data_IF_982130436230
#
_entry.id   IF_982130436230
#
_cell.length_a   1.000
_cell.length_b   1.000
_cell.length_c   1.000
_cell.angle_alpha   90.00
_cell.angle_beta   90.00
_cell.angle_gamma   90.00
#
_symmetry.space_group_name_H-M   'P 1'
#
loop_
_entity.id
_entity.type
_entity.pdbx_description
1 polymer ?
#
# COMPACT_ATOMS: atom_id res chain seq x y z
N UNK A 1 9.13 -19.16 -1.56
CA UNK A 1 8.56 -17.97 -1.73
C UNK A 1 7.58 -17.24 -1.45
N UNK A 2 7.08 -17.48 -2.54
CA UNK A 2 5.68 -16.82 -3.10
C UNK A 2 4.70 -17.44 -2.25
N UNK A 3 4.50 -18.97 -1.76
CA UNK A 3 3.99 -19.67 -0.65
C UNK A 3 3.94 -19.15 0.59
N UNK A 4 5.48 -18.25 1.45
CA UNK A 4 5.53 -17.48 2.39
C UNK A 4 5.10 -16.17 2.50
N UNK A 5 4.84 -15.36 1.42
CA UNK A 5 4.22 -14.21 0.61
C UNK A 5 3.02 -14.10 1.15
N UNK A 6 2.42 -14.73 0.75
CA UNK A 6 0.97 -15.35 0.99
C UNK A 6 0.85 -15.95 1.82
N UNK A 7 1.41 -16.64 2.42
CA UNK A 7 0.80 -16.72 4.40
C UNK A 7 1.00 -15.72 5.08
N UNK A 8 2.44 -14.37 4.86
CA UNK A 8 2.15 -13.43 5.67
C UNK A 8 1.25 -12.53 4.78
N UNK A 9 1.12 -12.38 4.16
CA UNK A 9 0.14 -11.60 3.15
C UNK A 9 -1.60 -11.80 4.09
N UNK A 10 -1.72 -13.07 4.49
CA UNK A 10 -2.76 -13.72 5.57
C UNK A 10 -2.83 -13.71 6.36
N UNK A 11 -1.51 -13.62 7.43
CA UNK A 11 -1.40 -13.45 8.71
C UNK A 11 -1.15 -11.71 8.60
N UNK A 12 -0.99 -10.93 7.87
CA UNK A 12 -1.21 -10.05 8.27
C UNK A 12 -2.92 -9.42 8.03
N UNK A 13 -3.57 -9.92 6.80
CA UNK A 13 -4.49 -9.67 7.05
C UNK A 13 -5.61 -10.20 8.01
N UNK A 14 -5.17 -11.34 8.23
CA UNK A 14 -5.99 -11.36 9.79
C UNK A 14 -5.85 -11.01 11.07
N UNK A 15 -4.41 -10.57 11.46
CA UNK A 15 -3.97 -9.55 12.28
C UNK A 15 -4.73 -8.19 12.61
N UNK A 16 -5.53 -7.78 11.10
CA UNK A 16 -6.32 -6.20 11.17
C UNK A 16 -7.71 -6.44 11.71
N UNK A 17 -8.27 -7.60 11.28
CA UNK A 17 -9.61 -7.93 12.05
C UNK A 17 -9.92 -7.55 12.99
N UNK A 18 -8.94 -7.81 14.40
CA UNK A 18 -8.81 -7.43 15.66
C UNK A 18 -9.17 -6.00 16.08
N UNK A 19 -8.19 -4.95 15.08
CA UNK A 19 -7.92 -3.66 15.54
C UNK A 19 -9.43 -2.92 14.75
N UNK A 20 -10.51 -3.18 13.71
CA UNK A 20 -11.18 -3.34 13.48
C UNK A 20 -12.96 -3.39 13.91
N UNK A 21 -12.49 -4.81 15.06
CA UNK A 21 -13.68 -4.89 16.36
C UNK A 21 -13.83 -4.02 17.12
N UNK A 22 -12.75 -3.61 17.56
CA UNK A 22 -13.20 -2.59 18.78
C UNK A 22 -13.36 -0.92 17.83
N UNK A 23 -13.37 -0.56 16.72
CA UNK A 23 -13.97 0.67 16.19
C UNK A 23 -15.26 0.44 16.21
N UNK A 24 -16.13 -0.83 15.97
CA UNK A 24 -17.64 -1.41 16.25
C UNK A 24 -18.27 -0.97 17.30
N UNK A 25 -18.70 0.23 18.21
CA UNK A 25 -19.44 -0.20 19.17
C UNK A 25 -20.84 -1.07 19.02
N UNK A 26 -20.89 -1.64 20.26
CA UNK A 26 -21.97 -2.87 20.72
C UNK A 26 -23.53 -2.35 20.57
N UNK A 27 -23.72 -1.75 19.12
CA UNK A 27 -25.13 -1.46 18.95
C UNK A 27 -25.86 -2.28 17.54
N UNK A 28 -27.04 -2.95 18.28
CA UNK A 28 -27.58 -3.32 17.24
C UNK A 28 -28.15 -3.14 15.83
N UNK A 29 -27.52 -1.51 15.49
CA UNK A 29 -28.37 -1.10 14.60
C UNK A 29 -27.29 -1.16 12.77
N UNK A 30 -26.39 -1.99 13.23
CA UNK A 30 -25.56 -2.50 11.87
C UNK A 30 -26.20 -4.34 12.10
N UNK A 31 -27.27 -4.61 11.22
CA UNK A 31 -27.15 -6.14 11.53
C UNK A 31 -25.84 -7.12 10.64
N UNK A 32 -25.01 -7.78 11.77
CA UNK A 32 -23.65 -8.52 10.90
C UNK A 32 -24.50 -8.74 9.69
N UNK A 33 -23.78 -8.25 8.61
CA UNK A 33 -23.76 -8.42 7.08
C UNK A 33 -22.89 -9.74 7.38
N UNK A 34 -23.99 -10.87 6.66
CA UNK A 34 -23.50 -12.31 6.47
C UNK A 34 -23.09 -12.18 4.87
N UNK A 35 -22.01 -12.39 4.21
CA UNK A 35 -22.13 -12.28 2.77
C UNK A 35 -21.47 -13.72 3.06
N UNK A 36 -22.10 -14.37 1.32
CA UNK A 36 -21.31 -15.38 0.82
C UNK A 36 -19.90 -15.00 0.73
N UNK A 37 -18.73 -15.88 0.60
CA UNK A 37 -17.89 -15.52 0.37
C UNK A 37 -17.61 -15.82 -1.04
N UNK A 38 -17.86 -15.85 -2.00
CA UNK A 38 -18.24 -15.85 -3.25
C UNK A 38 -18.99 -14.09 -3.73
N UNK A 39 -19.73 -13.79 -3.08
CA UNK A 39 -20.46 -12.72 -3.45
C UNK A 39 -21.87 -12.54 -4.37
N UNK A 40 -22.49 -13.77 -3.85
CA UNK A 40 -23.61 -14.04 -4.62
C UNK A 40 -24.56 -12.30 -5.19
N UNK A 41 -25.63 -12.95 -5.83
CA UNK A 41 -26.66 -11.93 -6.57
C UNK A 41 -27.10 -10.73 -5.74
N UNK A 42 -27.74 -11.72 -4.73
CA UNK A 42 -28.50 -11.21 -3.68
C UNK A 42 -27.40 -10.39 -2.31
N UNK A 43 -26.30 -11.04 -2.23
CA UNK A 43 -25.35 -9.73 -0.92
C UNK A 43 -24.73 -8.63 -2.36
N UNK A 44 -24.31 -8.75 -3.39
CA UNK A 44 -24.78 -8.04 -3.95
C UNK A 44 -25.39 -6.63 -3.78
N UNK A 45 -26.70 -6.55 -4.18
CA UNK A 45 -27.43 -5.60 -3.87
C UNK A 45 -27.55 -5.13 -2.25
N UNK A 46 -26.83 -5.51 -1.59
CA UNK A 46 -26.71 -5.55 0.20
C UNK A 46 -25.14 -4.92 0.19
N UNK A 47 -24.70 -5.23 -0.41
CA UNK A 47 -23.24 -4.28 -0.48
C UNK A 47 -23.52 -3.02 -1.22
N UNK A 48 -23.82 -3.25 -2.02
CA UNK A 48 -24.28 -1.52 -3.00
C UNK A 48 -25.20 -0.55 -1.82
N UNK A 49 -26.10 -1.42 -1.47
CA UNK A 49 -26.95 -0.35 -0.39
C UNK A 49 -25.44 0.23 0.79
N UNK A 50 -25.10 -0.48 1.19
CA UNK A 50 -23.64 -0.21 2.19
C UNK A 50 -22.87 0.73 1.75
N UNK A 51 -22.00 0.81 0.66
CA UNK A 51 -21.80 1.30 -0.39
C UNK A 51 -22.42 2.94 0.02
N UNK A 52 -23.51 2.58 -0.82
CA UNK A 52 -24.29 3.85 -0.98
C UNK A 52 -24.41 4.79 0.45
N UNK A 53 -24.76 3.90 1.93
CA UNK A 53 -24.81 4.66 3.01
C UNK A 53 -23.50 4.99 3.18
N UNK A 54 -21.70 4.84 3.50
CA UNK A 54 -20.52 5.21 3.10
C UNK A 54 -20.76 6.63 2.38
N UNK A 55 -21.71 6.80 1.60
CA UNK A 55 -21.48 8.12 0.73
C UNK A 55 -22.37 9.16 0.96
N UNK A 56 -23.60 8.55 1.80
CA UNK A 56 -24.33 9.50 2.24
C UNK A 56 -23.90 9.97 4.00
N UNK A 57 -23.53 11.08 3.78
CA UNK A 57 -23.19 11.82 5.13
C UNK A 57 -24.74 12.14 6.31
N UNK A 58 -25.42 10.52 6.59
CA UNK A 58 -26.26 10.24 7.16
C UNK A 58 -25.88 9.65 8.25
N UNK A 59 -25.24 10.79 10.06
CA UNK A 59 -25.06 10.08 10.74
C UNK A 59 -23.84 10.24 11.43
N UNK A 60 -22.87 11.43 10.81
CA UNK A 60 -21.78 11.89 10.73
C UNK A 60 -20.65 10.90 10.92
N UNK A 61 -19.51 11.32 11.05
CA UNK A 61 -18.13 10.83 11.00
C UNK A 61 -17.98 9.47 11.75
N UNK A 62 -18.82 9.48 12.47
CA UNK A 62 -18.45 8.11 13.51
C UNK A 62 -18.87 7.09 12.52
N UNK A 63 -19.91 7.10 12.84
CA UNK A 63 -21.43 6.08 11.52
C UNK A 63 -20.53 5.76 10.28
N UNK A 64 -20.13 6.84 10.14
CA UNK A 64 -19.26 6.57 8.32
C UNK A 64 -18.11 5.68 8.12
N UNK A 65 -17.32 6.07 9.69
CA UNK A 65 -15.97 4.93 10.04
C UNK A 65 -16.65 3.86 10.15
N UNK A 66 -17.54 3.78 10.68
CA UNK A 66 -18.00 2.49 11.15
C UNK A 66 -18.60 1.70 10.08
N UNK A 67 -19.21 2.02 9.61
CA UNK A 67 -19.62 1.70 8.14
C UNK A 67 -18.44 1.18 6.85
N UNK A 68 -17.24 1.95 6.90
CA UNK A 68 -16.22 1.87 6.42
C UNK A 68 -15.45 0.37 6.95
N UNK A 69 -15.04 0.53 7.83
CA UNK A 69 -14.54 -0.94 9.02
C UNK A 69 -15.31 -2.12 8.29
N UNK A 70 -16.97 -1.73 8.22
CA UNK A 70 -17.43 -3.20 7.99
C UNK A 70 -17.38 -3.62 6.77
N UNK A 71 -17.42 -3.02 5.54
CA UNK A 71 -17.02 -3.11 4.49
C UNK A 71 -15.27 -3.61 4.19
N UNK A 72 -14.88 -2.88 4.97
CA UNK A 72 -13.24 -3.66 4.81
C UNK A 72 -13.32 -4.92 5.10
N UNK A 73 -13.91 -5.53 6.37
CA UNK A 73 -14.05 -7.01 7.33
C UNK A 73 -14.57 -7.39 5.87
N UNK A 74 -15.53 -7.46 5.67
CA UNK A 74 -16.24 -7.56 4.80
C UNK A 74 -15.39 -8.84 2.85
N UNK A 75 -15.01 -7.68 2.95
CA UNK A 75 -13.86 -7.25 1.62
C UNK A 75 -12.76 -8.78 2.32
N UNK A 76 -11.87 -8.67 3.58
CA UNK A 76 -11.05 -9.49 3.64
C UNK A 76 -11.94 -11.22 4.09
N UNK A 77 -12.89 -11.07 4.12
CA UNK A 77 -13.93 -12.42 4.49
C UNK A 77 -13.75 -13.09 2.90
N UNK A 78 -13.97 -12.41 1.67
CA UNK A 78 -14.15 -12.97 0.37
C UNK A 78 -13.10 -13.23 0.38
N UNK A 79 -12.96 -14.51 -0.64
CA UNK A 79 -12.72 -15.09 -1.38
C UNK A 79 -12.38 -14.39 -2.64
N UNK A 80 -11.33 -14.96 -3.39
CA UNK A 80 -10.41 -14.38 -5.19
C UNK A 80 -12.31 -14.12 -5.86
N UNK A 81 -13.27 -14.65 -6.32
CA UNK A 81 -14.24 -14.36 -6.70
C UNK A 81 -14.55 -13.28 -6.16
N UNK A 82 -15.00 -13.54 -5.31
CA UNK A 82 -15.64 -12.56 -3.72
C UNK A 82 -15.10 -11.00 -4.05
N UNK A 83 -14.12 -10.88 -4.47
CA UNK A 83 -13.58 -10.10 -4.54
C UNK A 83 -12.86 -9.75 -5.53
N UNK A 84 -13.37 -10.08 -6.53
CA UNK A 84 -13.10 -9.56 -8.25
C UNK A 84 -14.80 -9.06 -8.32
N UNK A 85 -15.20 -9.35 -7.53
CA UNK A 85 -17.27 -8.96 -7.95
C UNK A 85 -17.12 -7.61 -6.80
N UNK A 86 -17.22 -7.78 -5.38
CA UNK A 86 -16.58 -6.52 -5.01
C UNK A 86 -15.97 -5.31 -5.49
N UNK A 87 -14.42 -5.34 -6.06
CA UNK A 87 -13.76 -4.29 -6.64
C UNK A 87 -14.71 -4.36 -8.10
N UNK A 88 -15.21 -5.13 -8.90
CA UNK A 88 -15.86 -4.78 -9.96
C UNK A 88 -17.39 -3.92 -9.93
N UNK A 89 -18.11 -4.57 -8.17
CA UNK A 89 -19.16 -3.37 -8.04
C UNK A 89 -18.90 -1.75 -8.01
N UNK A 90 -17.55 -1.80 -7.34
CA UNK A 90 -17.34 -0.92 -6.42
C UNK A 90 -16.59 0.36 -7.98
N UNK A 91 -16.14 -0.14 -9.38
CA UNK A 91 -15.73 -0.05 -10.24
C UNK A 91 -17.07 0.65 -11.02
N UNK A 92 -17.99 -0.38 -11.50
CA UNK A 92 -18.52 0.35 -12.39
C UNK A 92 -20.31 1.24 -11.37
N UNK A 93 -20.29 0.87 -10.31
CA UNK A 93 -21.37 1.80 -9.95
C UNK A 93 -21.10 3.06 -9.17
N UNK A 94 -19.69 3.00 -9.08
CA UNK A 94 -19.02 4.28 -8.20
C UNK A 94 -18.17 5.58 -9.33
N UNK A 95 -18.22 4.47 -10.87
CA UNK A 95 -17.59 5.37 -11.25
C UNK A 95 -18.13 6.83 -11.57
N UNK A 96 -17.46 7.94 -12.96
CA UNK A 96 -17.63 8.89 -12.95
C UNK A 96 -18.94 9.22 -13.30
N UNK A 97 -20.17 9.83 -13.16
CA UNK A 97 -20.95 10.40 -13.49
C UNK A 97 -20.98 11.08 -15.23
N UNK A 98 -21.04 10.03 -16.13
CA UNK A 98 -21.12 10.66 -17.66
C UNK A 98 -22.03 11.79 -17.57
N UNK A 99 -23.50 11.70 -17.34
CA UNK A 99 -24.81 12.49 -17.68
C UNK A 99 -23.98 14.03 -17.23
N UNK A 100 -23.54 13.99 -15.73
CA UNK A 100 -23.13 15.77 -15.34
C UNK A 100 -22.05 15.81 -15.93
N UNK A 101 -20.99 14.78 -16.25
CA UNK A 101 -19.99 15.32 -17.07
C UNK A 101 -20.28 16.01 -17.90
N UNK A 102 -20.84 15.55 -19.29
CA UNK A 102 -21.15 15.76 -20.28
C UNK A 102 -21.82 17.33 -20.35
N UNK A 103 -22.60 17.15 -18.93
CA UNK A 103 -22.96 18.64 -19.18
C UNK A 103 -22.63 20.05 -18.99
N UNK A 104 -21.14 19.55 -17.99
CA UNK A 104 -19.96 20.66 -17.06
C UNK A 104 -19.29 20.67 -18.40
N UNK A 105 -18.67 19.84 -19.41
CA UNK A 105 -18.07 19.70 -20.25
C UNK A 105 -18.97 21.12 -21.43
N UNK A 106 -19.93 21.02 -21.97
CA UNK A 106 -20.48 21.44 -22.31
C UNK A 106 -21.00 22.68 -22.24
N UNK A 107 -21.10 23.12 -21.39
CA UNK A 107 -21.20 24.35 -20.42
C UNK A 107 -19.93 24.83 -20.48
N UNK A 108 -18.58 24.80 -20.23
CA UNK A 108 -17.28 24.85 -20.01
C UNK A 108 -16.94 25.03 -22.19
N UNK A 109 -17.27 24.68 -22.39
CA UNK A 109 -16.87 24.68 -23.80
C UNK A 109 -17.94 26.17 -24.45
N UNK A 110 -19.33 26.37 -24.02
CA UNK A 110 -19.88 27.21 -24.78
C UNK A 110 -19.56 28.64 -23.89
N UNK A 111 -18.64 28.20 -22.59
CA UNK A 111 -18.59 29.89 -21.91
C UNK A 111 -17.02 30.44 -22.58
N UNK A 112 -17.42 31.95 -22.18
CA UNK A 112 -16.38 32.63 -22.65
C UNK A 112 -14.97 32.76 -21.28
N UNK A 113 -13.71 33.16 -21.45
CA UNK A 113 -12.87 32.93 -21.27
C UNK A 113 -12.77 33.00 -19.39
N UNK A 114 -13.69 34.08 -18.90
CA UNK A 114 -13.84 34.39 -17.82
C UNK A 114 -14.62 33.76 -16.78
N UNK A 115 -15.22 33.12 -17.36
CA UNK A 115 -16.63 32.04 -16.78
C UNK A 115 -15.70 30.58 -16.99
N UNK A 116 -14.77 30.52 -18.21
CA UNK A 116 -14.05 29.27 -18.18
C UNK A 116 -13.42 28.96 -16.26
N UNK A 117 -12.76 30.64 -15.81
CA UNK A 117 -11.81 30.24 -14.72
C UNK A 117 -13.30 29.46 -13.56
N UNK A 118 -14.16 30.13 -13.52
CA UNK A 118 -15.34 29.63 -12.37
C UNK A 118 -15.82 28.27 -13.02
N UNK A 119 -15.94 27.61 -14.12
CA UNK A 119 -16.32 26.57 -14.24
C UNK A 119 -15.11 25.31 -14.17
N UNK A 120 -14.18 25.83 -14.02
CA UNK A 120 -13.21 24.81 -13.72
C UNK A 120 -12.89 24.39 -12.82
N UNK A 121 -13.46 24.50 -11.69
CA UNK A 121 -13.76 23.80 -10.40
C UNK A 121 -15.06 22.65 -10.21
N UNK A 122 -16.11 23.17 -11.25
CA UNK A 122 -17.28 22.13 -11.74
C UNK A 122 -16.56 21.26 -12.15
N UNK A 123 -15.67 21.40 -13.46
CA UNK A 123 -15.31 20.63 -14.12
C UNK A 123 -14.01 19.15 -13.40
N UNK A 124 -13.50 19.62 -12.75
CA UNK A 124 -12.76 19.09 -11.76
C UNK A 124 -13.76 18.21 -10.90
N UNK A 125 -14.49 18.89 -9.91
CA UNK A 125 -15.56 18.02 -9.10
C UNK A 125 -16.56 16.70 -10.37
N UNK A 126 -16.76 17.15 -11.51
CA UNK A 126 -17.24 16.32 -12.42
C UNK A 126 -16.85 14.77 -13.00
N UNK A 127 -15.10 15.46 -12.83
CA UNK A 127 -14.14 14.05 -13.16
C UNK A 127 -13.98 13.21 -12.01
N UNK A 128 -14.35 13.93 -10.57
CA UNK A 128 -13.76 13.19 -9.68
C UNK A 128 -14.92 11.68 -8.74
N UNK A 129 -14.59 10.24 -9.52
CA UNK A 129 -15.72 9.44 -9.19
C UNK A 129 -16.06 9.11 -7.86
N UNK A 130 -17.38 8.79 -7.30
CA UNK A 130 -18.05 8.63 -5.99
C UNK A 130 -16.79 7.81 -5.44
N UNK A 131 -16.30 6.30 -6.15
CA UNK A 131 -15.11 5.60 -5.48
C UNK A 131 -14.01 6.53 -4.67
N UNK A 132 -13.85 7.33 -4.81
CA UNK A 132 -12.93 8.09 -4.37
C UNK A 132 -13.18 8.43 -3.26
N UNK A 133 -14.44 8.62 -2.55
CA UNK A 133 -14.67 9.11 -1.37
C UNK A 133 -14.56 7.62 -0.61
N UNK A 134 -15.34 6.58 -1.10
CA UNK A 134 -15.18 5.60 -0.35
C UNK A 134 -13.69 4.95 -0.14
N UNK A 135 -13.32 4.87 -0.88
CA UNK A 135 -11.50 4.64 -0.30
C UNK A 135 -10.92 5.26 0.40
N UNK A 136 -11.02 6.77 0.31
CA UNK A 136 -10.76 7.63 1.09
C UNK A 136 -11.64 7.42 3.00
N UNK A 137 -12.06 6.98 2.69
CA UNK A 137 -12.79 6.25 3.80
C UNK A 137 -12.22 5.18 4.99
N UNK A 138 -11.56 4.33 4.23
CA UNK A 138 -10.64 3.44 4.90
C UNK A 138 -9.53 3.77 4.89
N UNK A 139 -9.19 5.16 4.63
CA UNK A 139 -7.67 5.76 5.70
C UNK A 139 -8.01 5.57 6.44
N UNK A 140 -9.37 6.43 7.18
CA UNK A 140 -9.59 7.35 8.04
C UNK A 140 -9.57 6.28 8.99
N UNK A 141 -9.00 4.57 9.22
CA UNK A 141 -9.47 3.43 10.13
C UNK A 141 -7.47 3.03 10.12
N UNK A 142 -7.89 2.43 11.24
CA UNK A 142 -6.60 2.26 12.11
C UNK A 142 -6.02 1.26 11.12
N UNK A 143 -4.51 1.17 10.69
CA UNK A 143 -4.36 0.49 9.31
C UNK A 143 -5.13 0.79 8.29
N UNK A 144 -5.72 1.42 8.01
CA UNK A 144 -6.38 1.79 6.86
C UNK A 144 -5.82 1.95 5.22
N UNK A 145 -4.50 2.38 5.64
CA UNK A 145 -3.81 2.59 4.37
C UNK A 145 -3.01 1.83 4.04
N UNK A 146 -2.56 0.70 4.99
CA UNK A 146 -1.94 -0.97 4.89
C UNK A 146 -3.35 -2.02 4.31
N UNK A 147 -4.11 -1.63 4.70
CA UNK A 147 -5.57 -2.15 3.67
C UNK A 147 -5.62 -1.95 2.30
N UNK A 148 -5.28 -0.40 1.94
CA UNK A 148 -5.52 0.21 0.60
C UNK A 148 -4.43 -0.22 0.04
N UNK A 149 -2.93 -0.21 0.44
CA UNK A 149 -2.31 -1.01 -0.19
C UNK A 149 -2.22 -2.48 -0.97
N UNK A 150 -2.36 -3.34 0.55
CA UNK A 150 -3.02 -4.32 -0.28
C UNK A 150 -4.08 -4.62 -1.05
N UNK A 151 -5.26 -3.78 -0.76
CA UNK A 151 -6.29 -3.83 -2.33
C UNK A 151 -5.83 -3.35 -3.74
N UNK A 152 -4.53 -2.72 -3.49
CA UNK A 152 -4.29 -2.26 -4.84
C UNK A 152 -3.61 -3.83 -5.33
N UNK A 153 -2.74 -3.79 -4.03
CA UNK A 153 -1.45 -5.32 -4.83
C UNK A 153 -2.91 -6.03 -5.41
N UNK A 154 -3.83 -6.16 -4.86
CA UNK A 154 -4.89 -7.34 -5.20
C UNK A 154 -5.70 -6.35 -6.66
N UNK A 155 -5.78 -5.13 -7.05
CA UNK A 155 -6.10 -5.20 -8.30
C UNK A 155 -4.93 -4.78 -9.15
N UNK A 156 -3.68 -4.80 -8.64
CA UNK A 156 -2.54 -5.05 -9.78
C UNK A 156 -2.31 -6.59 -10.36
N UNK A 157 -3.02 -7.63 -9.55
CA UNK A 157 -3.12 -9.19 -9.74
C UNK A 157 -4.20 -9.22 -11.10
N UNK A 158 -5.41 -8.63 -10.45
CA UNK A 158 -6.49 -9.17 -11.27
C UNK A 158 -6.38 -8.31 -12.19
N UNK A 159 -6.02 -7.34 -12.71
CA UNK A 159 -6.35 -6.11 -13.62
C UNK A 159 -6.28 -6.90 -15.33
N UNK A 160 -5.32 -8.01 -14.86
CA UNK A 160 -4.71 -8.80 -16.20
C UNK A 160 -5.38 -9.29 -16.66
N UNK A 161 -6.50 -9.96 -15.72
CA UNK A 161 -8.03 -10.84 -16.42
C UNK A 161 -9.09 -10.12 -16.13
N UNK A 162 -9.27 -9.33 -15.50
CA UNK A 162 -10.22 -8.56 -15.37
C UNK A 162 -9.82 -6.24 -16.05
N UNK A 163 -9.92 -6.52 -16.89
CA UNK A 163 -9.37 -5.17 -17.83
C UNK A 163 -10.47 -3.48 -17.07
N UNK A 164 -11.41 -4.06 -16.83
CA UNK A 164 -12.51 -3.06 -16.09
C UNK A 164 -12.09 -2.65 -14.68
N UNK A 165 -11.43 -3.35 -14.17
CA UNK A 165 -10.64 -2.39 -12.85
C UNK A 165 -9.45 -1.73 -12.88
N UNK A 166 -9.36 -1.79 -14.26
CA UNK A 166 -7.86 -0.65 -14.26
C UNK A 166 -8.50 0.67 -14.03
N UNK A 167 -9.46 1.40 -14.20
CA UNK A 167 -10.11 2.99 -13.39
C UNK A 167 -9.83 3.04 -12.27
N UNK A 168 -10.32 2.03 -11.23
CA UNK A 168 -9.86 1.97 -10.12
C UNK A 168 -8.95 1.97 -9.65
N UNK A 169 -8.47 1.06 -10.11
CA UNK A 169 -6.56 0.83 -9.56
C UNK A 169 -6.11 2.19 -10.13
N UNK A 170 -5.67 2.75 -11.05
CA UNK A 170 -5.57 3.77 -11.26
C UNK A 170 -6.07 5.35 -9.96
N UNK A 171 -7.11 4.99 -9.41
CA UNK A 171 -7.78 5.80 -8.90
C UNK A 171 -7.24 5.49 -7.24
N UNK A 172 -7.06 4.37 -7.22
CA UNK A 172 -6.05 4.19 -5.33
C UNK A 172 -5.40 4.35 -6.24
N UNK A 173 -4.21 4.13 -6.79
CA UNK A 173 -3.00 4.67 -7.55
C UNK A 173 -2.62 6.38 -7.17
N UNK A 174 -3.36 6.96 -7.48
CA UNK A 174 -3.75 8.40 -7.16
C UNK A 174 -3.64 8.58 -6.09
N UNK A 175 -4.30 8.16 -5.16
CA UNK A 175 -4.62 8.58 -3.87
C UNK A 175 -3.31 8.30 -3.04
N UNK A 176 -2.86 6.69 -2.90
CA UNK A 176 -1.50 6.16 -2.39
C UNK A 176 -0.66 7.30 -3.12
N UNK A 177 -0.23 7.71 -3.72
CA UNK A 177 0.73 8.53 -4.52
C UNK A 177 0.70 10.35 -4.00
N UNK A 178 -0.40 10.26 -3.30
CA UNK A 178 -0.46 11.64 -2.49
C UNK A 178 -0.55 11.48 -1.47
N UNK A 179 -0.85 10.26 -0.77
CA UNK A 179 -0.39 10.16 0.76
C UNK A 179 1.03 9.69 1.07
N UNK A 180 1.96 9.03 0.54
CA UNK A 180 2.77 8.23 0.09
C UNK A 180 4.21 9.56 -0.03
N UNK A 181 4.04 10.77 0.43
CA UNK A 181 5.33 11.78 0.10
C UNK A 181 6.27 11.56 1.05
N UNK A 182 7.68 11.13 -0.19
CA UNK A 182 9.00 10.81 0.32
C UNK A 182 9.25 11.76 1.93
N UNK A 183 8.74 13.05 1.69
CA UNK A 183 9.61 13.89 2.97
C UNK A 183 8.44 13.45 4.24
N UNK A 184 7.79 12.51 4.36
CA UNK A 184 6.90 11.90 6.05
C UNK A 184 7.65 10.88 5.96
N UNK A 185 8.38 10.09 4.94
CA UNK A 185 9.09 8.38 5.39
C UNK A 185 9.99 8.96 6.36
N UNK A 186 9.80 7.98 7.30
CA UNK A 186 11.06 7.82 8.28
C UNK A 186 12.22 6.42 8.33
N UNK A 187 13.64 6.69 7.71
CA UNK A 187 14.63 5.58 7.77
C UNK A 187 14.97 5.71 9.20
N UNK A 188 15.14 4.09 9.23
CA UNK A 188 15.83 3.32 10.17
C UNK A 188 16.76 2.35 9.74
N UNK A 189 17.79 2.34 11.01
CA UNK A 189 18.54 0.91 10.39
C UNK A 189 18.35 0.00 11.11
N UNK A 190 18.47 -1.54 10.34
CA UNK A 190 18.28 -2.64 10.69
C UNK A 190 19.12 -3.34 11.02
N UNK A 191 19.34 -3.46 12.22
CA UNK A 191 20.67 -4.64 12.82
C UNK A 191 19.97 -5.96 13.13
N UNK A 192 20.85 -6.60 14.11
CA UNK A 192 20.20 -7.82 14.82
C UNK A 192 19.33 -7.67 15.65
N UNK A 193 19.82 -6.81 16.65
CA UNK A 193 18.48 -6.19 17.44
C UNK A 193 17.13 -5.53 17.34
N UNK A 194 16.94 -5.54 16.12
CA UNK A 194 15.68 -5.21 15.11
C UNK A 194 14.83 -6.15 15.75
N UNK A 195 13.42 -5.83 16.11
CA UNK A 195 12.29 -7.30 16.18
C UNK A 195 12.70 -8.20 15.59
N UNK A 196 12.38 -10.24 15.97
CA UNK A 196 12.12 -10.98 14.96
C UNK A 196 10.98 -10.26 13.90
N UNK A 197 9.71 -9.71 14.14
CA UNK A 197 8.70 -9.67 12.96
C UNK A 197 9.74 -9.19 12.07
N UNK A 198 10.17 -7.67 12.07
CA UNK A 198 10.96 -7.48 11.04
C UNK A 198 11.98 -7.79 10.01
N UNK A 199 12.71 -8.72 11.24
CA UNK A 199 13.78 -9.83 10.41
C UNK A 199 13.19 -10.60 9.54
N UNK A 200 12.24 -10.96 9.86
CA UNK A 200 10.78 -11.51 9.11
C UNK A 200 10.36 -11.46 7.74
N UNK A 201 10.30 -10.24 7.87
CA UNK A 201 9.72 -9.02 6.86
C UNK A 201 10.58 -8.97 5.91
N UNK A 202 12.08 -8.87 6.03
CA UNK A 202 12.95 -8.63 5.54
C UNK A 202 13.28 -9.75 4.73
N UNK A 203 13.24 -11.05 5.27
CA UNK A 203 13.46 -12.15 4.92
C UNK A 203 12.59 -12.18 3.71
N UNK A 204 11.35 -12.02 3.57
CA UNK A 204 10.15 -12.14 3.22
C UNK A 204 10.00 -10.95 1.87
N UNK A 205 10.32 -9.99 2.15
CA UNK A 205 10.40 -8.96 0.81
C UNK A 205 11.37 -9.06 0.43
N UNK A 206 12.60 -9.20 0.43
CA UNK A 206 13.91 -8.87 -0.15
C UNK A 206 13.49 -9.91 -1.36
N UNK A 207 13.45 -9.39 -2.60
CA UNK A 207 13.18 -9.35 -4.02
C UNK A 207 14.33 -9.53 -4.79
N UNK A 208 15.44 -8.66 -4.84
CA UNK A 208 16.44 -8.26 -5.33
C UNK A 208 17.67 -9.59 -5.25
N UNK A 209 18.14 -10.52 -4.15
CA UNK A 209 19.11 -11.33 -3.51
C UNK A 209 17.96 -12.00 -2.60
N UNK A 210 17.14 -12.71 -2.39
CA UNK A 210 16.37 -13.22 -2.22
C UNK A 210 17.50 -14.17 -0.56
N UNK A 211 16.76 -13.87 0.50
CA UNK A 211 17.62 -14.42 1.37
C UNK A 211 17.29 -15.72 2.13
N UNK A 212 18.33 -16.72 1.96
CA UNK A 212 17.87 -18.47 1.74
C UNK A 212 18.00 -18.65 3.46
N UNK A 213 18.85 -17.78 4.46
CA UNK A 213 18.74 -18.67 5.87
C UNK A 213 18.92 -17.53 6.77
N UNK A 214 19.18 -17.67 8.35
CA UNK A 214 19.31 -16.92 9.19
C UNK A 214 20.73 -16.55 8.90
N UNK A 215 21.58 -17.36 8.64
CA UNK A 215 22.73 -17.34 8.45
C UNK A 215 23.31 -15.81 7.25
N UNK A 216 22.98 -16.45 6.40
CA UNK A 216 22.62 -15.17 4.90
C UNK A 216 21.98 -13.54 5.53
N UNK A 217 21.00 -13.91 6.51
CA UNK A 217 20.64 -12.88 7.21
C UNK A 217 21.87 -11.71 8.00
N UNK A 218 21.78 -12.64 8.79
CA UNK A 218 22.96 -12.89 9.55
C UNK A 218 24.21 -11.64 8.79
N UNK A 219 25.06 -12.49 7.96
CA UNK A 219 25.95 -12.22 7.02
C UNK A 219 25.90 -10.63 6.35
N UNK A 220 24.32 -10.26 6.42
CA UNK A 220 24.34 -9.02 5.80
C UNK A 220 23.78 -7.56 6.84
N UNK A 221 23.50 -8.29 8.08
CA UNK A 221 23.76 -7.09 9.53
C UNK A 221 24.93 -7.23 9.71
N UNK A 222 25.85 -7.84 9.46
CA UNK A 222 27.20 -7.77 10.35
C UNK A 222 28.07 -6.31 10.44
N UNK A 223 29.09 -6.26 10.40
CA UNK A 223 29.52 -4.99 11.00
C UNK A 223 30.23 -4.25 10.00
N UNK A 224 30.83 -4.90 8.56
CA UNK A 224 31.03 -4.11 7.71
C UNK A 224 29.34 -3.93 6.67
N UNK A 225 28.55 -4.10 6.76
CA UNK A 225 26.89 -3.81 6.16
C UNK A 225 26.36 -3.23 6.51
N UNK A 226 25.07 -2.55 6.42
CA UNK A 226 24.23 -1.62 6.48
C UNK A 226 23.03 -1.75 5.46
N UNK A 227 21.78 -2.47 6.91
CA UNK A 227 20.40 -2.16 5.73
C UNK A 227 19.84 -1.12 6.71
N UNK A 228 18.84 -0.39 5.90
CA UNK A 228 17.88 0.45 5.93
C UNK A 228 16.85 0.12 5.60
N UNK A 229 15.81 0.28 6.42
CA UNK A 229 14.11 0.39 5.86
C UNK A 229 14.03 2.02 6.49
N UNK A 230 12.55 1.99 4.96
CA UNK A 230 11.75 3.06 5.02
C UNK A 230 10.30 2.76 5.58
N UNK A 231 9.56 3.60 6.43
CA UNK A 231 8.71 3.44 7.17
C UNK A 231 7.58 4.57 6.81
N UNK A 232 6.08 5.03 6.76
CA UNK A 232 5.42 5.62 6.63
C UNK A 232 4.63 5.91 8.14
N UNK A 233 4.04 6.68 8.50
CA UNK A 233 4.04 7.22 10.17
C UNK A 233 2.53 6.54 10.16
N UNK A 234 1.84 6.27 9.17
CA UNK A 234 0.42 5.75 8.82
C UNK A 234 0.47 3.96 9.15
N UNK A 235 1.82 3.21 8.83
CA UNK A 235 2.47 1.95 8.77
C UNK A 235 3.93 1.98 9.43
N UNK A 236 3.57 1.86 10.81
CA UNK A 236 4.72 2.01 11.44
C UNK A 236 5.57 0.75 11.69
N UNK A 237 4.86 -0.16 11.49
CA UNK A 237 5.04 -1.68 11.36
C UNK A 237 5.43 -2.49 10.01
N UNK A 238 4.95 -1.43 8.95
CA UNK A 238 5.44 -2.36 7.98
C UNK A 238 6.36 -1.14 6.83
N UNK A 239 7.51 -2.43 6.67
CA UNK A 239 8.39 -1.16 5.67
C UNK A 239 7.96 -1.13 4.39
N UNK A 240 8.16 -0.35 3.74
CA UNK A 240 8.35 -0.11 2.13
C UNK A 240 9.17 -0.22 1.15
N UNK A 241 10.48 0.20 2.13
CA UNK A 241 11.42 -0.53 1.32
C UNK A 241 12.42 -0.28 1.87
N UNK A 242 13.53 -1.62 1.78
CA UNK A 242 14.79 -1.90 2.09
C UNK A 242 16.05 -1.49 1.39
N UNK A 243 17.07 -0.94 1.53
CA UNK A 243 17.87 -0.58 1.21
C UNK A 243 19.11 -1.06 1.96
N UNK A 244 20.36 -2.09 1.05
CA UNK A 244 21.06 -3.06 1.84
C UNK A 244 22.61 -2.41 0.80
N UNK A 245 23.69 -2.25 1.94
CA UNK A 245 24.69 -1.52 1.58
C UNK A 245 25.65 -2.04 2.02
N UNK A 246 26.95 -2.47 1.12
CA UNK A 246 28.07 -3.19 1.56
C UNK A 246 29.05 -2.07 1.54
N UNK A 247 30.06 -1.93 3.00
CA UNK A 247 31.09 -0.83 2.83
C UNK A 247 32.59 -1.69 2.77
N UNK A 248 33.08 -1.95 1.57
CA UNK A 248 34.41 -1.77 1.17
C UNK A 248 35.68 -1.23 0.49
N UNK A 249 36.52 -1.09 0.47
CA UNK A 249 37.79 -1.08 0.11
C UNK A 249 37.54 -1.12 -1.90
N UNK A 250 37.85 0.09 -2.14
CA UNK A 250 37.44 0.03 -3.63
C UNK A 250 36.11 -0.51 -4.28
N UNK A 251 36.22 -1.10 -5.72
CA UNK A 251 34.68 -1.33 -5.88
C UNK A 251 35.06 -3.09 -6.15
N UNK A 252 33.36 -3.78 -5.42
CA UNK A 252 33.30 -5.06 -5.67
C UNK A 252 33.17 -5.68 -7.28
N UNK A 253 34.14 -6.93 -7.40
CA UNK A 253 33.43 -7.33 -8.71
C UNK A 253 32.06 -7.63 -9.38
N UNK A 254 31.43 -8.25 -8.38
CA UNK A 254 30.33 -8.81 -8.67
C UNK A 254 29.44 -8.93 -7.13
N UNK A 255 28.48 -9.02 -7.29
CA UNK A 255 27.27 -9.17 -6.00
C UNK A 255 27.64 -10.04 -5.53
N UNK A 256 27.87 -11.63 -5.68
CA UNK A 256 28.12 -13.02 -5.42
C UNK A 256 28.92 -12.67 -3.97
N UNK A 257 30.42 -12.19 -4.27
CA UNK A 257 31.31 -11.80 -3.58
C UNK A 257 30.73 -11.23 -2.18
N UNK A 258 29.89 -10.29 -2.39
CA UNK A 258 29.16 -9.35 -1.09
C UNK A 258 28.03 -10.33 -0.45
N UNK A 259 27.75 -11.20 -1.10
CA UNK A 259 26.97 -12.07 -0.20
C UNK A 259 27.31 -13.88 0.09
N UNK A 260 28.93 -13.89 -0.10
CA UNK A 260 29.34 -15.18 0.54
C UNK A 260 29.26 -14.78 1.76
N UNK A 261 28.64 -15.87 2.41
CA UNK A 261 28.55 -16.33 3.95
C UNK A 261 29.88 -16.44 4.36
N UNK A 262 30.71 -17.18 3.86
CA UNK A 262 32.27 -17.61 4.36
C UNK A 262 33.72 -16.14 4.01
N UNK A 263 32.82 -15.13 3.22
CA UNK A 263 33.78 -14.10 2.95
C UNK A 263 33.97 -13.70 3.78
N UNK A 264 35.88 -13.02 4.32
CA UNK A 264 35.98 -12.35 6.02
C UNK A 264 35.38 -11.34 6.16
N UNK A 265 34.86 -10.94 7.06
CA UNK A 265 34.34 -9.34 7.84
C UNK A 265 35.69 -8.57 6.56
N UNK A 266 34.95 -7.64 6.80
CA UNK A 266 36.11 -6.36 6.02
C UNK A 266 35.99 -4.96 7.20
N UNK A 267 37.61 -5.14 7.62
CA UNK A 267 37.78 -3.56 8.14
C UNK A 267 37.03 -2.19 7.47
N UNK A 268 35.91 -2.09 8.67
CA UNK A 268 35.23 -0.72 8.25
C UNK A 268 35.99 0.35 8.31
N UNK A 269 37.54 0.35 8.99
CA UNK A 269 38.33 1.80 9.05
C UNK A 269 39.14 1.81 7.85
N UNK A 270 39.01 0.64 7.13
CA UNK A 270 39.41 1.30 5.53
C UNK A 270 38.68 1.06 4.62
N UNK A 271 37.27 1.20 4.85
CA UNK A 271 36.26 1.48 4.06
C UNK A 271 36.48 2.75 3.14
N UNK A 272 36.60 2.45 1.74
CA UNK A 272 36.46 3.77 0.99
C UNK A 272 35.21 4.36 0.30
N UNK A 273 34.02 2.92 0.13
CA UNK A 273 33.42 2.53 -0.95
C UNK A 273 31.46 2.12 0.00
N UNK A 274 31.11 2.48 -0.61
CA UNK A 274 29.62 2.21 0.01
C UNK A 274 28.40 1.62 -1.38
N UNK A 275 28.67 0.30 -1.52
CA UNK A 275 27.94 -0.49 -2.45
C UNK A 275 26.83 -0.54 -2.57
N UNK A 276 25.48 -0.40 -2.90
CA UNK A 276 24.06 -0.42 -2.75
C UNK A 276 23.58 -1.20 -3.62
N UNK A 277 24.03 -2.81 -2.57
CA UNK A 277 23.81 -3.98 -3.57
C UNK A 277 22.19 -4.76 -3.43
N UNK A 278 21.22 -4.26 -2.94
CA UNK A 278 19.94 -4.72 -3.22
C UNK A 278 18.79 -3.08 -2.41
N UNK A 279 17.88 -2.53 -3.47
CA UNK A 279 16.64 -1.71 -3.16
C UNK A 279 15.62 -2.83 -3.27
N UNK A 280 14.71 -2.96 -2.39
CA UNK A 280 13.79 -3.91 -2.76
C UNK A 280 12.69 -3.13 -2.11
N UNK A 281 11.03 -3.32 -3.22
CA UNK A 281 10.01 -2.73 -3.05
C UNK A 281 9.11 -3.29 -2.12
N UNK A 282 8.97 -3.89 -0.02
CA UNK A 282 8.46 -4.34 0.66
C UNK A 282 7.00 -4.43 -0.05
N UNK A 283 6.91 -3.09 -0.85
CA UNK A 283 4.65 -3.83 -0.34
C UNK A 283 4.52 -3.45 -2.08
N UNK A 284 4.01 -4.77 -2.59
CA UNK A 284 3.40 -4.80 -3.92
C UNK A 284 2.53 -3.79 -4.37
N UNK A 285 1.52 -2.88 -3.62
CA UNK A 285 0.47 -2.24 -4.06
C UNK A 285 0.93 -0.90 -4.01
N UNK A 286 2.54 -0.86 -3.76
CA UNK A 286 2.80 0.66 -4.23
C UNK A 286 3.50 0.53 -5.51
N UNK A 287 3.57 -0.40 -6.05
CA UNK A 287 4.21 -0.34 -7.57
C UNK A 287 3.98 0.47 -8.31
N UNK A 288 5.21 1.00 -9.00
CA UNK A 288 4.71 2.67 -9.74
C UNK A 288 4.78 3.87 -9.03
N UNK A 289 4.36 3.38 -7.90
CA UNK A 289 4.57 4.61 -7.16
C UNK A 289 5.67 5.34 -6.51
N UNK A 290 6.77 6.13 -7.41
CA UNK A 290 8.42 6.50 -7.27
C UNK A 290 8.48 7.07 -5.78
N UNK A 291 9.44 6.61 -5.27
CA UNK A 291 9.99 7.61 -4.50
C UNK A 291 11.32 8.01 -4.71
N UNK A 292 11.49 7.87 -5.71
CA UNK A 292 12.82 8.79 -6.44
C UNK A 292 14.07 8.55 -5.85
N UNK A 293 15.16 9.17 -5.65
CA UNK A 293 16.63 9.37 -5.59
C UNK A 293 16.60 9.69 -4.00
N UNK A 294 15.42 10.36 -3.74
CA UNK A 294 15.33 10.94 -2.54
C UNK A 294 15.85 9.72 -1.24
N UNK A 295 15.18 8.41 -0.89
CA UNK A 295 15.88 7.49 -0.06
C UNK A 295 17.59 7.13 -0.22
N UNK A 296 17.97 7.08 -1.52
CA UNK A 296 19.29 6.63 -1.73
C UNK A 296 20.13 7.79 -0.40
N UNK A 297 19.35 9.27 -1.34
CA UNK A 297 20.49 10.55 -0.99
C UNK A 297 20.20 10.37 0.44
N UNK A 298 19.25 9.82 1.65
CA UNK A 298 19.25 9.91 2.96
C UNK A 298 20.40 8.66 3.47
N UNK A 299 20.20 7.90 3.04
CA UNK A 299 21.12 6.36 3.17
C UNK A 299 22.37 7.01 3.28
N UNK A 300 23.32 7.44 2.14
CA UNK A 300 24.04 8.25 1.41
C UNK A 300 24.75 9.48 2.97
N UNK A 301 23.66 10.03 3.20
CA UNK A 301 23.94 11.18 3.91
C UNK A 301 24.28 10.82 5.58
N UNK A 302 23.52 9.77 5.78
CA UNK A 302 24.04 8.98 7.17
C UNK A 302 25.35 8.23 6.76
N UNK A 303 25.23 7.74 6.11
CA UNK A 303 26.82 7.00 5.72
C UNK A 303 27.92 7.94 6.23
N UNK A 304 27.56 9.10 5.27
CA UNK A 304 28.71 10.03 5.88
C UNK A 304 28.91 11.20 7.22
N UNK A 305 28.27 10.23 7.94
CA UNK A 305 28.46 10.69 9.27
C UNK A 305 28.58 9.81 10.28
N UNK A 306 28.93 8.42 9.86
CA UNK A 306 29.61 7.34 10.48
C UNK A 306 31.12 7.61 10.12
#
# INVERSE_FOLDING_TARGET
MQQLANQLFQKTIRRWVPFWRDVSPQHDLLKKLSLDPNLNAADEKVLLTWMDACLKDNGGEVAARMRAAELGRRFLDLNDEGRVRFLTLMADNYAVDEVRLTQVIESWLAANSSERTHLEADLRSALEPPRMKLLTQFNELPQGIKFLVDMRAELLRLRKEHPKLAPLEADLKRLLSAWFDVGLLQMEEINWRSSAELLEKLIAYEAVHAIQSWNDLKNRLDSDRRCFAFFHPNMPEEPLIFVEVALVKGMAGNVQELLDEAAPLEDISLADTAIFYSISNAQKGLSGISFGNFLIKQVVKKLQQE
#
